data_IF_806828588152
#
_entry.id   IF_806828588152
#
_cell.length_a   1.000
_cell.length_b   1.000
_cell.length_c   1.000
_cell.angle_alpha   90.00
_cell.angle_beta   90.00
_cell.angle_gamma   90.00
#
_symmetry.space_group_name_H-M   'P 1'
#
loop_
_entity.id
_entity.type
_entity.pdbx_description
1 polymer ?
2 non-polymer ?
3 water ?
#
# COMPACT_ATOMS: atom_id res chain seq x y z
N UNK A 11 20.91 7.58 1.57
CA UNK A 11 20.90 6.25 2.17
C UNK A 11 22.20 5.99 2.95
N UNK A 12 22.12 5.09 3.92
CA UNK A 12 23.27 4.71 4.72
C UNK A 12 23.87 3.41 4.17
N UNK A 13 25.18 3.41 3.99
CA UNK A 13 25.88 2.21 3.54
C UNK A 13 26.11 1.30 4.75
N UNK A 14 25.42 0.17 4.77
CA UNK A 14 25.65 -0.84 5.81
C UNK A 14 26.82 -1.70 5.40
N UNK A 15 27.54 -2.22 6.38
CA UNK A 15 28.64 -3.13 6.07
C UNK A 15 28.24 -4.56 6.38
N UNK A 16 28.61 -5.52 5.54
CA UNK A 16 27.99 -6.87 5.65
C UNK A 16 28.24 -7.58 6.96
N UNK A 17 29.16 -7.12 7.82
CA UNK A 17 29.44 -7.85 9.05
C UNK A 17 28.32 -7.67 10.08
N UNK A 18 27.62 -6.53 10.01
CA UNK A 18 26.49 -6.26 10.90
C UNK A 18 25.20 -6.91 10.40
N UNK A 19 25.31 -7.72 9.36
CA UNK A 19 24.16 -8.29 8.66
C UNK A 19 24.25 -9.80 8.74
N UNK A 20 23.13 -10.44 9.06
CA UNK A 20 23.04 -11.90 9.12
C UNK A 20 21.70 -12.29 8.50
N UNK A 21 21.74 -12.89 7.31
CA UNK A 21 20.55 -13.47 6.73
C UNK A 21 20.21 -14.78 7.45
N UNK A 22 18.91 -15.07 7.56
CA UNK A 22 18.48 -16.19 8.36
C UNK A 22 17.51 -17.10 7.60
N UNK A 23 16.50 -16.53 6.96
CA UNK A 23 15.51 -17.31 6.24
C UNK A 23 15.04 -16.51 5.04
N UNK A 24 14.53 -17.22 4.03
CA UNK A 24 13.93 -16.59 2.86
C UNK A 24 12.45 -16.39 3.17
N UNK A 25 12.03 -15.12 3.25
CA UNK A 25 10.61 -14.83 3.50
C UNK A 25 9.79 -15.09 2.24
N UNK A 26 10.22 -14.51 1.12
CA UNK A 26 9.52 -14.66 -0.14
C UNK A 26 10.51 -14.74 -1.28
N UNK A 27 9.96 -14.84 -2.49
CA UNK A 27 10.76 -14.93 -3.70
C UNK A 27 9.86 -14.97 -4.93
N UNK A 32 14.58 -12.00 -4.29
CA UNK A 32 14.62 -12.64 -2.99
C UNK A 32 14.49 -11.62 -1.85
N UNK A 33 13.76 -11.99 -0.81
CA UNK A 33 13.60 -11.16 0.38
C UNK A 33 13.80 -12.08 1.58
N UNK A 34 14.89 -11.85 2.31
CA UNK A 34 15.22 -12.63 3.50
C UNK A 34 14.73 -11.93 4.75
N UNK A 35 14.56 -12.71 5.82
CA UNK A 35 14.55 -12.20 7.18
C UNK A 35 15.97 -12.28 7.70
N UNK A 36 16.41 -11.22 8.36
CA UNK A 36 17.75 -11.21 8.92
C UNK A 36 17.84 -10.49 10.24
N UNK A 37 19.06 -10.28 10.72
CA UNK A 37 19.32 -9.50 11.92
C UNK A 37 20.33 -8.42 11.55
N UNK A 38 20.12 -7.22 12.07
CA UNK A 38 21.03 -6.09 11.84
C UNK A 38 21.60 -5.64 13.17
N UNK A 39 22.92 -5.59 13.28
CA UNK A 39 23.56 -5.14 14.49
C UNK A 39 23.62 -3.61 14.50
N UNK A 40 23.17 -3.00 15.59
CA UNK A 40 23.10 -1.55 15.70
C UNK A 40 23.87 -1.04 16.91
N UNK A 44 26.41 -4.03 19.74
CA UNK A 44 25.48 -3.79 20.82
C UNK A 44 24.18 -4.57 20.58
N UNK A 45 23.05 -3.88 20.74
CA UNK A 45 21.75 -4.46 20.45
C UNK A 45 21.61 -4.74 18.96
N UNK A 46 20.82 -5.76 18.63
CA UNK A 46 20.53 -6.11 17.25
C UNK A 46 19.04 -6.01 16.98
N UNK A 47 18.68 -5.62 15.77
CA UNK A 47 17.27 -5.45 15.39
C UNK A 47 16.96 -6.36 14.21
N UNK A 48 15.74 -6.88 14.10
CA UNK A 48 15.37 -7.69 12.93
C UNK A 48 15.03 -6.83 11.73
N UNK A 49 15.35 -7.36 10.55
CA UNK A 49 15.20 -6.60 9.32
C UNK A 49 14.76 -7.53 8.19
N UNK A 50 14.25 -6.92 7.13
CA UNK A 50 13.98 -7.60 5.87
C UNK A 50 15.04 -7.22 4.86
N UNK A 51 15.47 -8.18 4.06
CA UNK A 51 16.62 -8.03 3.19
C UNK A 51 16.26 -8.47 1.78
N UNK A 52 16.13 -7.51 0.88
CA UNK A 52 15.85 -7.77 -0.52
C UNK A 52 17.16 -7.88 -1.28
N UNK A 53 17.34 -8.99 -1.99
CA UNK A 53 18.58 -9.23 -2.74
C UNK A 53 18.25 -9.62 -4.17
N UNK A 60 21.33 -6.82 -15.79
CA UNK A 60 22.05 -5.63 -15.32
C UNK A 60 21.09 -4.45 -15.18
N UNK A 61 20.11 -4.37 -16.08
CA UNK A 61 19.02 -3.42 -15.85
C UNK A 61 18.34 -3.69 -14.52
N UNK A 62 18.31 -4.96 -14.11
CA UNK A 62 17.75 -5.31 -12.81
C UNK A 62 18.65 -4.80 -11.67
N UNK A 63 19.97 -4.83 -11.88
CA UNK A 63 20.87 -4.30 -10.86
C UNK A 63 20.77 -2.78 -10.77
N UNK A 64 20.64 -2.11 -11.91
CA UNK A 64 20.54 -0.65 -11.91
C UNK A 64 19.32 -0.21 -11.12
N UNK A 65 18.15 -0.77 -11.45
CA UNK A 65 16.92 -0.38 -10.75
C UNK A 65 17.01 -0.74 -9.27
N UNK A 66 17.64 -1.88 -8.95
CA UNK A 66 17.76 -2.30 -7.55
C UNK A 66 18.36 -1.20 -6.70
N UNK A 67 19.62 -0.84 -6.96
CA UNK A 67 20.26 0.23 -6.20
C UNK A 67 19.50 1.55 -6.36
N UNK A 68 18.85 1.75 -7.52
CA UNK A 68 18.09 2.97 -7.72
C UNK A 68 16.97 3.12 -6.72
N UNK A 69 16.14 2.07 -6.57
CA UNK A 69 14.99 2.17 -5.68
C UNK A 69 15.41 2.51 -4.25
N UNK A 70 16.58 2.05 -3.82
CA UNK A 70 17.04 2.37 -2.48
C UNK A 70 17.21 3.87 -2.31
N UNK A 71 17.71 4.54 -3.34
CA UNK A 71 17.89 5.99 -3.25
C UNK A 71 16.59 6.73 -3.05
N UNK A 72 15.49 6.22 -3.62
CA UNK A 72 14.19 6.82 -3.39
C UNK A 72 13.71 6.53 -1.97
N UNK A 73 13.83 5.27 -1.54
CA UNK A 73 13.43 4.90 -0.19
C UNK A 73 14.14 5.76 0.85
N UNK A 74 15.47 5.91 0.70
CA UNK A 74 16.24 6.66 1.67
C UNK A 74 15.75 8.08 1.89
N UNK A 75 15.06 8.66 0.90
CA UNK A 75 14.50 9.99 1.06
C UNK A 75 13.28 10.03 1.95
N UNK A 76 12.73 8.87 2.32
CA UNK A 76 11.50 8.82 3.09
C UNK A 76 11.82 8.52 4.56
N UNK A 77 11.12 9.20 5.45
CA UNK A 77 11.23 8.97 6.89
C UNK A 77 9.89 9.37 7.49
N UNK A 78 9.01 8.38 7.67
CA UNK A 78 7.70 8.63 8.26
C UNK A 78 7.21 7.35 8.94
N UNK A 79 6.37 7.54 9.96
CA UNK A 79 5.93 6.42 10.78
C UNK A 79 5.21 5.35 9.96
N UNK A 80 4.51 5.76 8.90
CA UNK A 80 3.70 4.87 8.09
C UNK A 80 4.28 4.68 6.70
N UNK A 81 5.60 4.76 6.57
CA UNK A 81 6.33 4.47 5.34
C UNK A 81 7.46 3.51 5.71
N UNK A 82 7.58 2.39 4.98
CA UNK A 82 8.58 1.38 5.31
C UNK A 82 9.95 2.04 5.42
N UNK A 83 10.61 1.84 6.56
CA UNK A 83 11.86 2.52 6.84
C UNK A 83 13.05 1.77 6.25
N UNK A 84 13.90 2.49 5.53
CA UNK A 84 15.13 1.96 4.96
C UNK A 84 16.24 2.05 6.01
N UNK A 85 16.67 0.90 6.54
CA UNK A 85 17.80 0.92 7.46
C UNK A 85 19.08 1.32 6.72
N UNK A 86 19.26 0.83 5.51
CA UNK A 86 20.45 1.12 4.74
C UNK A 86 20.54 0.17 3.56
N UNK A 87 21.70 0.23 2.90
CA UNK A 87 21.97 -0.63 1.75
C UNK A 87 23.38 -1.18 1.87
N UNK A 88 23.63 -2.24 1.11
CA UNK A 88 24.97 -2.80 0.95
C UNK A 88 25.23 -2.78 -0.55
N UNK A 89 25.89 -1.71 -1.02
CA UNK A 89 26.12 -1.50 -2.44
C UNK A 89 27.57 -1.74 -2.84
N UNK A 90 28.46 -2.01 -1.89
CA UNK A 90 29.87 -2.19 -2.20
C UNK A 90 30.35 -3.62 -1.98
N UNK A 91 29.43 -4.55 -1.71
CA UNK A 91 29.77 -5.96 -1.57
C UNK A 91 28.70 -6.77 -2.30
N UNK A 92 28.99 -8.06 -2.47
CA UNK A 92 28.06 -9.00 -3.09
C UNK A 92 27.78 -10.08 -2.05
N UNK A 93 26.52 -10.35 -1.70
CA UNK A 93 25.26 -9.88 -2.30
C UNK A 93 24.97 -8.41 -2.13
N UNK A 94 24.42 -7.75 -3.15
CA UNK A 94 23.89 -6.40 -2.96
C UNK A 94 22.59 -6.49 -2.18
N UNK A 95 22.41 -5.58 -1.22
CA UNK A 95 21.28 -5.70 -0.33
C UNK A 95 20.61 -4.36 -0.05
N UNK A 96 19.27 -4.38 -0.06
CA UNK A 96 18.44 -3.31 0.45
C UNK A 96 17.82 -3.80 1.75
N UNK A 97 18.11 -3.11 2.85
CA UNK A 97 17.67 -3.52 4.18
C UNK A 97 16.61 -2.55 4.69
N UNK A 98 15.49 -3.09 5.15
CA UNK A 98 14.44 -2.34 5.79
C UNK A 98 14.19 -2.92 7.19
N UNK A 99 13.43 -2.17 8.00
CA UNK A 99 12.85 -2.73 9.20
C UNK A 99 12.07 -3.99 8.84
N UNK A 100 11.82 -4.86 9.82
CA UNK A 100 11.02 -6.05 9.61
C UNK A 100 9.59 -5.81 10.09
N UNK A 101 8.63 -6.32 9.33
CA UNK A 101 7.20 -6.16 9.63
C UNK A 101 6.62 -7.55 9.90
N UNK A 102 6.49 -7.89 11.19
CA UNK A 102 6.21 -9.27 11.57
C UNK A 102 4.98 -9.81 10.85
N UNK A 103 3.93 -9.00 10.74
CA UNK A 103 2.65 -9.47 10.23
C UNK A 103 2.53 -9.38 8.71
N UNK A 104 3.57 -8.96 8.00
CA UNK A 104 3.57 -9.10 6.55
C UNK A 104 2.58 -8.19 5.84
N UNK A 105 2.15 -8.63 4.66
CA UNK A 105 1.32 -7.80 3.80
C UNK A 105 -0.11 -7.75 4.29
N UNK A 106 -0.69 -6.55 4.20
CA UNK A 106 -1.97 -6.27 4.86
C UNK A 106 -3.10 -7.12 4.29
N UNK A 107 -3.07 -7.37 2.98
CA UNK A 107 -4.19 -8.10 2.37
C UNK A 107 -4.23 -9.53 2.89
N UNK A 108 -3.11 -10.25 2.80
CA UNK A 108 -3.04 -11.60 3.34
C UNK A 108 -3.34 -11.59 4.84
N UNK A 109 -2.90 -10.56 5.54
CA UNK A 109 -3.08 -10.49 6.99
C UNK A 109 -4.55 -10.30 7.36
N UNK A 110 -5.29 -9.51 6.59
CA UNK A 110 -6.71 -9.31 6.90
C UNK A 110 -7.54 -10.54 6.57
N UNK A 111 -7.23 -11.20 5.44
CA UNK A 111 -7.91 -12.45 5.13
C UNK A 111 -7.71 -13.46 6.24
N UNK A 112 -6.61 -13.32 6.98
CA UNK A 112 -6.25 -14.26 8.04
C UNK A 112 -6.96 -13.94 9.35
N UNK A 113 -7.16 -12.66 9.64
CA UNK A 113 -7.84 -12.20 10.84
C UNK A 113 -9.28 -11.77 10.55
N UNK A 114 -9.89 -12.31 9.49
CA UNK A 114 -11.21 -11.92 9.05
C UNK A 114 -12.17 -11.86 10.23
N UNK A 115 -12.63 -10.64 10.56
CA UNK A 115 -13.65 -10.45 11.56
C UNK A 115 -13.15 -10.13 12.95
N UNK A 116 -11.87 -10.37 13.26
CA UNK A 116 -11.42 -10.23 14.63
C UNK A 116 -11.20 -8.79 15.06
N UNK A 117 -11.14 -7.85 14.13
CA UNK A 117 -10.91 -6.45 14.45
C UNK A 117 -12.23 -5.68 14.48
N UNK A 118 -12.29 -4.68 15.36
CA UNK A 118 -13.41 -3.75 15.39
C UNK A 118 -13.28 -2.76 14.24
N UNK A 119 -14.34 -1.97 14.03
CA UNK A 119 -14.25 -0.89 13.05
C UNK A 119 -13.19 0.12 13.48
N UNK A 120 -13.15 0.44 14.78
CA UNK A 120 -12.15 1.37 15.28
C UNK A 120 -10.75 0.93 14.88
N UNK A 121 -10.45 -0.37 15.04
CA UNK A 121 -9.11 -0.85 14.74
C UNK A 121 -8.83 -0.83 13.24
N UNK A 122 -9.84 -1.17 12.43
CA UNK A 122 -9.67 -1.13 10.99
C UNK A 122 -9.52 0.30 10.48
N UNK A 123 -10.27 1.24 11.05
CA UNK A 123 -10.16 2.64 10.63
C UNK A 123 -8.84 3.23 11.11
N UNK A 124 -8.28 2.71 12.19
CA UNK A 124 -6.96 3.14 12.61
C UNK A 124 -5.87 2.74 11.62
N UNK A 125 -6.00 1.53 11.05
CA UNK A 125 -5.07 1.12 10.01
C UNK A 125 -5.20 2.00 8.77
N UNK A 126 -6.43 2.39 8.44
CA UNK A 126 -6.64 3.25 7.28
C UNK A 126 -6.06 4.64 7.55
N UNK A 127 -6.28 5.16 8.74
CA UNK A 127 -5.67 6.42 9.16
C UNK A 127 -4.15 6.37 9.00
N UNK A 128 -3.51 5.32 9.52
CA UNK A 128 -2.07 5.19 9.35
C UNK A 128 -1.68 5.22 7.88
N UNK A 129 -2.38 4.44 7.06
CA UNK A 129 -2.07 4.39 5.64
C UNK A 129 -2.21 5.76 5.01
N UNK A 130 -3.28 6.49 5.36
CA UNK A 130 -3.50 7.81 4.79
C UNK A 130 -2.44 8.79 5.28
N UNK A 131 -2.02 8.66 6.54
CA UNK A 131 -0.96 9.52 7.06
C UNK A 131 0.32 9.35 6.25
N UNK A 132 0.70 8.11 5.95
CA UNK A 132 1.87 7.90 5.11
C UNK A 132 1.67 8.46 3.71
N UNK A 133 0.45 8.35 3.18
CA UNK A 133 0.17 8.83 1.83
C UNK A 133 0.14 10.35 1.79
N UNK A 134 -0.28 10.99 2.88
CA UNK A 134 -0.16 12.43 3.01
C UNK A 134 1.30 12.86 2.98
N UNK A 135 2.16 12.11 3.65
CA UNK A 135 3.59 12.43 3.66
C UNK A 135 4.18 12.32 2.26
N UNK A 136 3.83 11.26 1.52
CA UNK A 136 4.36 11.09 0.17
C UNK A 136 3.87 12.18 -0.76
N UNK A 137 2.57 12.50 -0.69
CA UNK A 137 2.02 13.59 -1.49
C UNK A 137 2.74 14.90 -1.21
N UNK A 138 3.04 15.18 0.07
CA UNK A 138 3.79 16.39 0.40
C UNK A 138 5.16 16.38 -0.28
N UNK A 139 5.75 15.19 -0.47
CA UNK A 139 7.01 15.05 -1.19
C UNK A 139 6.82 15.08 -2.69
N UNK A 140 5.59 15.24 -3.16
CA UNK A 140 5.26 15.10 -4.58
C UNK A 140 5.72 13.74 -5.11
N UNK A 141 5.54 12.70 -4.30
CA UNK A 141 5.79 11.33 -4.73
C UNK A 141 4.46 10.66 -5.02
N UNK A 142 4.28 10.21 -6.26
CA UNK A 142 3.09 9.49 -6.68
C UNK A 142 3.40 8.00 -6.62
N UNK A 143 2.60 7.26 -5.85
CA UNK A 143 2.89 5.85 -5.59
C UNK A 143 2.67 5.00 -6.84
N UNK A 144 1.46 5.08 -7.42
CA UNK A 144 1.01 4.35 -8.60
C UNK A 144 0.49 2.94 -8.30
N UNK A 145 0.85 2.35 -7.15
CA UNK A 145 0.42 0.98 -6.83
C UNK A 145 -0.05 0.87 -5.39
N UNK A 146 -0.84 1.84 -4.93
CA UNK A 146 -1.38 1.77 -3.57
C UNK A 146 -2.40 0.65 -3.51
N UNK A 147 -2.09 -0.40 -2.74
CA UNK A 147 -2.98 -1.55 -2.63
C UNK A 147 -2.56 -2.31 -1.38
N UNK A 148 -3.53 -3.03 -0.80
CA UNK A 148 -3.25 -3.71 0.46
C UNK A 148 -2.08 -4.68 0.34
N UNK A 149 -1.87 -5.25 -0.84
CA UNK A 149 -0.71 -6.11 -1.05
C UNK A 149 0.60 -5.36 -0.86
N UNK A 150 0.59 -4.02 -0.93
CA UNK A 150 1.80 -3.22 -0.75
C UNK A 150 1.83 -2.51 0.61
N UNK A 151 1.03 -2.97 1.56
CA UNK A 151 1.00 -2.40 2.91
C UNK A 151 1.49 -3.46 3.87
N UNK A 152 2.55 -3.16 4.63
CA UNK A 152 3.08 -4.09 5.61
C UNK A 152 2.60 -3.71 7.00
N UNK A 153 2.47 -4.73 7.86
CA UNK A 153 1.91 -4.59 9.20
C UNK A 153 2.87 -5.18 10.22
N UNK A 154 3.07 -4.46 11.32
CA UNK A 154 3.96 -4.89 12.39
C UNK A 154 3.15 -5.29 13.61
N UNK A 155 3.86 -5.82 14.62
CA UNK A 155 3.20 -6.44 15.76
C UNK A 155 2.31 -5.48 16.55
N UNK A 156 2.32 -4.19 16.22
CA UNK A 156 1.43 -3.22 16.85
C UNK A 156 0.29 -2.81 15.94
N UNK A 157 0.07 -3.53 14.84
CA UNK A 157 -0.94 -3.20 13.84
C UNK A 157 -0.68 -1.87 13.16
N UNK A 158 0.55 -1.36 13.25
CA UNK A 158 0.93 -0.17 12.51
C UNK A 158 1.12 -0.57 11.05
N UNK A 159 0.52 0.20 10.15
CA UNK A 159 0.57 -0.07 8.73
C UNK A 159 1.50 0.92 8.05
N UNK A 160 2.28 0.42 7.12
CA UNK A 160 3.32 1.23 6.49
C UNK A 160 3.31 0.96 4.99
N UNK A 161 3.27 2.04 4.21
CA UNK A 161 3.23 1.93 2.77
C UNK A 161 4.57 1.42 2.26
N UNK A 162 4.52 0.50 1.31
CA UNK A 162 5.70 -0.08 0.70
C UNK A 162 5.43 -0.22 -0.79
N UNK A 163 6.41 -0.76 -1.51
CA UNK A 163 6.22 -1.06 -2.93
C UNK A 163 7.13 -2.22 -3.28
N UNK A 164 6.52 -3.39 -3.46
CA UNK A 164 7.25 -4.60 -3.79
C UNK A 164 7.65 -4.67 -5.26
N UNK A 165 7.19 -3.72 -6.07
CA UNK A 165 7.65 -3.58 -7.44
C UNK A 165 6.96 -4.46 -8.44
N UNK A 166 5.92 -5.20 -8.05
CA UNK A 166 5.28 -6.11 -8.99
C UNK A 166 4.79 -5.39 -10.24
N UNK A 167 4.55 -4.08 -10.16
CA UNK A 167 4.14 -3.35 -11.35
C UNK A 167 5.22 -3.32 -12.42
N UNK A 168 6.48 -3.54 -12.04
CA UNK A 168 7.61 -3.36 -12.95
C UNK A 168 8.35 -4.66 -13.23
N UNK A 169 7.72 -5.81 -12.98
CA UNK A 169 8.34 -7.09 -13.24
C UNK A 169 8.38 -7.35 -14.74
N UNK A 170 9.56 -7.60 -15.27
CA UNK A 170 9.78 -7.73 -16.71
C UNK A 170 9.51 -9.16 -17.14
N UNK A 171 8.52 -9.34 -18.01
CA UNK A 171 8.15 -10.66 -18.51
C UNK A 171 8.21 -10.74 -20.03
N UNK A 172 8.81 -9.75 -20.70
CA UNK A 172 8.95 -9.77 -22.15
C UNK A 172 10.20 -10.57 -22.54
N UNK A 173 10.16 -11.15 -23.74
CA UNK A 173 11.34 -11.83 -24.26
C UNK A 173 12.51 -10.84 -24.43
N UNK A 174 13.75 -11.27 -24.16
CA UNK A 174 14.88 -10.34 -24.33
C UNK A 174 15.19 -9.99 -25.78
N UNK A 175 14.57 -10.63 -26.76
CA UNK A 175 14.74 -10.29 -28.16
C UNK A 175 13.41 -9.89 -28.79
N UNK A 176 12.40 -9.62 -27.98
CA UNK A 176 11.07 -9.34 -28.49
C UNK A 176 11.08 -8.08 -29.34
N UNK A 177 10.30 -8.13 -30.42
CA UNK A 177 10.14 -6.95 -31.26
C UNK A 177 9.41 -5.85 -30.51
N UNK A 178 8.44 -6.21 -29.68
CA UNK A 178 7.61 -5.25 -28.95
C UNK A 178 7.77 -5.49 -27.45
N UNK A 179 8.00 -4.42 -26.71
CA UNK A 179 8.23 -4.53 -25.27
C UNK A 179 7.29 -3.61 -24.50
N UNK A 180 7.04 -3.99 -23.25
CA UNK A 180 6.19 -3.19 -22.37
C UNK A 180 6.88 -1.88 -22.02
N UNK A 181 6.18 -0.76 -22.20
CA UNK A 181 6.71 0.55 -21.84
C UNK A 181 5.79 1.20 -20.82
N UNK A 182 6.37 1.77 -19.77
CA UNK A 182 5.63 2.32 -18.67
C UNK A 182 5.24 1.31 -17.62
N UNK A 183 5.83 0.13 -17.64
CA UNK A 183 5.42 -0.90 -16.72
C UNK A 183 3.97 -1.28 -16.93
N UNK A 184 3.42 -1.97 -15.94
CA UNK A 184 2.02 -2.37 -15.94
C UNK A 184 1.31 -1.64 -14.81
N UNK A 185 -0.02 -1.58 -14.91
CA UNK A 185 -0.82 -0.90 -13.90
C UNK A 185 -1.73 -1.90 -13.19
N UNK A 186 -2.05 -1.69 -11.91
CA UNK A 186 -3.06 -2.53 -11.24
C UNK A 186 -4.45 -2.08 -11.63
N UNK A 187 -5.06 -2.75 -12.59
CA UNK A 187 -6.26 -2.22 -13.24
C UNK A 187 -7.35 -1.94 -12.22
N UNK A 188 -7.52 -2.84 -11.24
CA UNK A 188 -8.62 -2.67 -10.30
C UNK A 188 -8.35 -1.62 -9.23
N UNK A 189 -7.12 -1.10 -9.14
CA UNK A 189 -6.77 -0.10 -8.13
C UNK A 189 -6.51 1.27 -8.72
N UNK A 190 -6.60 1.43 -10.03
CA UNK A 190 -6.08 2.59 -10.73
C UNK A 190 -7.22 3.49 -11.19
N UNK A 191 -7.02 4.80 -11.03
CA UNK A 191 -8.06 5.76 -11.38
C UNK A 191 -8.29 5.75 -12.89
N UNK A 192 -9.53 6.00 -13.32
CA UNK A 192 -9.81 6.01 -14.77
C UNK A 192 -8.86 6.88 -15.59
N UNK A 193 -8.57 8.11 -15.14
CA UNK A 193 -7.68 8.96 -15.94
C UNK A 193 -6.30 8.37 -16.07
N UNK A 194 -5.86 7.60 -15.08
CA UNK A 194 -4.54 6.98 -15.13
C UNK A 194 -4.54 5.75 -16.04
N UNK A 195 -5.65 5.01 -16.06
CA UNK A 195 -5.80 3.91 -17.02
C UNK A 195 -5.78 4.45 -18.44
N UNK A 196 -6.59 5.48 -18.71
CA UNK A 196 -6.83 5.88 -20.09
C UNK A 196 -5.74 6.79 -20.65
N UNK A 197 -5.16 7.65 -19.82
CA UNK A 197 -4.23 8.66 -20.29
C UNK A 197 -2.90 8.65 -19.54
N UNK A 198 -2.68 7.67 -18.67
CA UNK A 198 -1.43 7.59 -17.90
C UNK A 198 -1.18 8.90 -17.16
N UNK A 199 -2.24 9.48 -16.59
CA UNK A 199 -2.14 10.69 -15.77
C UNK A 199 -2.13 10.26 -14.30
N UNK A 200 -0.93 10.03 -13.78
CA UNK A 200 -0.74 9.55 -12.42
C UNK A 200 -0.39 10.73 -11.52
N UNK A 201 -1.23 10.98 -10.53
CA UNK A 201 -1.05 12.09 -9.61
C UNK A 201 -1.43 11.58 -8.22
N UNK A 202 -1.20 12.41 -7.21
CA UNK A 202 -1.71 12.06 -5.89
C UNK A 202 -3.22 11.82 -5.93
N UNK A 203 -3.93 12.53 -6.82
CA UNK A 203 -5.36 12.35 -6.94
C UNK A 203 -5.72 10.94 -7.45
N UNK A 204 -4.90 10.35 -8.32
CA UNK A 204 -5.16 8.96 -8.68
C UNK A 204 -4.75 8.00 -7.57
N UNK A 205 -3.70 8.33 -6.81
CA UNK A 205 -3.40 7.56 -5.61
C UNK A 205 -4.57 7.59 -4.64
N UNK A 206 -5.29 8.71 -4.58
CA UNK A 206 -6.46 8.81 -3.69
C UNK A 206 -7.54 7.82 -4.12
N UNK A 207 -7.79 7.70 -5.43
CA UNK A 207 -8.68 6.65 -5.90
C UNK A 207 -8.21 5.29 -5.38
N UNK A 208 -6.94 4.96 -5.62
CA UNK A 208 -6.40 3.71 -5.13
C UNK A 208 -6.60 3.59 -3.62
N UNK A 209 -6.44 4.69 -2.88
CA UNK A 209 -6.67 4.60 -1.45
C UNK A 209 -8.10 4.19 -1.16
N UNK A 210 -9.07 4.70 -1.94
CA UNK A 210 -10.44 4.26 -1.76
C UNK A 210 -10.58 2.76 -1.88
N UNK A 211 -9.95 2.16 -2.89
CA UNK A 211 -10.01 0.71 -3.04
C UNK A 211 -9.43 0.05 -1.79
N UNK A 212 -8.37 0.63 -1.23
CA UNK A 212 -7.74 0.05 -0.04
C UNK A 212 -8.70 0.10 1.14
N UNK A 213 -9.45 1.19 1.29
CA UNK A 213 -10.46 1.24 2.34
C UNK A 213 -11.44 0.09 2.19
N UNK A 214 -11.90 -0.17 0.96
CA UNK A 214 -12.81 -1.28 0.72
C UNK A 214 -12.15 -2.61 1.03
N UNK A 215 -10.88 -2.76 0.65
CA UNK A 215 -10.14 -3.97 0.97
C UNK A 215 -10.08 -4.20 2.47
N UNK A 216 -9.73 -3.16 3.23
CA UNK A 216 -9.64 -3.29 4.67
C UNK A 216 -10.99 -3.69 5.23
N UNK A 217 -12.05 -2.98 4.83
CA UNK A 217 -13.36 -3.16 5.43
C UNK A 217 -14.00 -4.50 5.07
N UNK A 218 -13.56 -5.13 3.98
CA UNK A 218 -14.03 -6.46 3.61
C UNK A 218 -13.08 -7.56 4.06
N UNK A 219 -11.98 -7.19 4.74
CA UNK A 219 -10.98 -8.14 5.19
C UNK A 219 -10.37 -8.91 4.02
N UNK A 220 -10.04 -8.18 2.96
CA UNK A 220 -9.22 -8.73 1.89
C UNK A 220 -9.94 -9.33 0.70
N UNK A 221 -11.18 -8.93 0.44
CA UNK A 221 -11.88 -9.41 -0.74
C UNK A 221 -11.25 -8.84 -2.01
N UNK A 222 -11.45 -9.53 -3.12
CA UNK A 222 -10.94 -9.06 -4.40
C UNK A 222 -11.87 -8.01 -4.98
N UNK A 223 -11.38 -6.80 -5.28
CA UNK A 223 -12.26 -5.79 -5.86
C UNK A 223 -12.99 -6.28 -7.11
N UNK A 224 -14.30 -6.05 -7.14
CA UNK A 224 -15.12 -6.40 -8.30
C UNK A 224 -15.01 -7.90 -8.61
N UNK A 225 -14.93 -8.70 -7.55
CA UNK A 225 -14.64 -10.12 -7.68
C UNK A 225 -15.47 -10.84 -8.74
N UNK A 226 -16.69 -10.38 -8.99
CA UNK A 226 -17.53 -11.07 -9.96
C UNK A 226 -17.24 -10.68 -11.40
N UNK A 227 -16.39 -9.68 -11.63
CA UNK A 227 -16.20 -9.11 -12.96
C UNK A 227 -14.81 -9.40 -13.49
N UNK A 228 -14.72 -9.53 -14.81
CA UNK A 228 -13.43 -9.57 -15.48
C UNK A 228 -12.80 -8.18 -15.53
N UNK A 229 -11.56 -8.10 -15.99
CA UNK A 229 -10.88 -6.81 -16.03
C UNK A 229 -11.58 -5.85 -16.97
N UNK A 230 -11.95 -6.32 -18.18
CA UNK A 230 -12.62 -5.42 -19.12
C UNK A 230 -13.97 -4.98 -18.58
N UNK A 231 -14.66 -5.85 -17.85
CA UNK A 231 -15.97 -5.49 -17.30
C UNK A 231 -15.83 -4.47 -16.18
N UNK A 232 -14.68 -4.45 -15.51
CA UNK A 232 -14.44 -3.46 -14.46
C UNK A 232 -14.28 -2.07 -15.07
N UNK A 233 -13.49 -1.97 -16.14
CA UNK A 233 -13.32 -0.68 -16.81
C UNK A 233 -14.64 -0.21 -17.40
N UNK A 234 -15.43 -1.13 -17.96
CA UNK A 234 -16.75 -0.76 -18.45
C UNK A 234 -17.67 -0.36 -17.31
N UNK A 235 -17.59 -1.07 -16.18
CA UNK A 235 -18.43 -0.73 -15.03
C UNK A 235 -18.09 0.66 -14.50
N UNK A 236 -16.80 0.97 -14.40
CA UNK A 236 -16.40 2.25 -13.82
C UNK A 236 -16.80 3.41 -14.73
N UNK A 237 -16.72 3.22 -16.05
CA UNK A 237 -17.10 4.30 -16.96
C UNK A 237 -18.61 4.49 -17.00
N UNK A 238 -19.38 3.45 -16.65
CA UNK A 238 -20.83 3.55 -16.53
C UNK A 238 -21.26 4.17 -15.20
N UNK A 239 -20.32 4.52 -14.33
CA UNK A 239 -20.64 5.14 -13.06
C UNK A 239 -20.79 4.21 -11.88
N UNK A 240 -20.56 2.91 -12.07
CA UNK A 240 -20.65 1.97 -10.96
C UNK A 240 -19.36 1.94 -10.16
N UNK A 241 -19.49 1.63 -8.87
CA UNK A 241 -18.35 1.54 -7.98
C UNK A 241 -18.50 0.29 -7.13
N UNK A 242 -17.46 -0.01 -6.36
CA UNK A 242 -17.52 -1.14 -5.46
C UNK A 242 -18.70 -0.97 -4.49
N UNK A 243 -19.38 -2.05 -4.14
CA UNK A 243 -20.52 -1.94 -3.21
C UNK A 243 -20.02 -1.79 -1.77
N UNK A 244 -20.94 -1.41 -0.90
CA UNK A 244 -20.61 -1.25 0.50
C UNK A 244 -20.02 -2.57 1.04
N UNK A 245 -19.02 -2.49 1.90
CA UNK A 245 -18.66 -3.67 2.70
C UNK A 245 -19.74 -3.94 3.75
N UNK A 246 -19.86 -5.22 4.11
CA UNK A 246 -20.81 -5.57 5.16
C UNK A 246 -20.31 -5.04 6.50
N UNK A 247 -21.24 -4.56 7.32
CA UNK A 247 -20.97 -3.95 8.62
C UNK A 247 -20.21 -2.63 8.52
N UNK A 248 -20.10 -2.07 7.32
CA UNK A 248 -19.37 -0.81 7.16
C UNK A 248 -20.23 0.36 7.63
N UNK A 249 -19.71 1.20 8.54
CA UNK A 249 -20.44 2.43 8.88
C UNK A 249 -20.62 3.31 7.66
N UNK A 250 -21.73 4.05 7.64
CA UNK A 250 -22.03 4.88 6.49
C UNK A 250 -20.91 5.88 6.21
N UNK A 251 -20.38 6.51 7.25
CA UNK A 251 -19.35 7.53 7.05
C UNK A 251 -18.15 6.95 6.31
N UNK A 252 -17.78 5.71 6.61
CA UNK A 252 -16.64 5.08 5.96
C UNK A 252 -16.93 4.84 4.49
N UNK A 253 -18.09 4.24 4.18
CA UNK A 253 -18.41 3.99 2.77
C UNK A 253 -18.57 5.31 2.01
N UNK A 254 -19.13 6.32 2.66
CA UNK A 254 -19.22 7.64 2.04
C UNK A 254 -17.84 8.14 1.63
N UNK A 255 -16.83 7.96 2.50
CA UNK A 255 -15.50 8.45 2.20
C UNK A 255 -14.88 7.73 1.01
N UNK A 256 -15.02 6.41 0.92
CA UNK A 256 -14.49 5.74 -0.26
C UNK A 256 -15.18 6.25 -1.51
N UNK A 257 -16.50 6.45 -1.46
CA UNK A 257 -17.20 6.95 -2.63
C UNK A 257 -16.65 8.31 -3.06
N UNK A 258 -16.39 9.18 -2.09
CA UNK A 258 -15.74 10.45 -2.41
C UNK A 258 -14.38 10.21 -3.06
N UNK A 259 -13.66 9.18 -2.61
CA UNK A 259 -12.36 8.88 -3.21
C UNK A 259 -12.49 8.46 -4.68
N UNK A 260 -13.68 8.00 -5.09
CA UNK A 260 -13.89 7.44 -6.43
C UNK A 260 -14.64 8.38 -7.36
N UNK A 261 -14.66 9.67 -7.07
CA UNK A 261 -15.22 10.62 -8.03
C UNK A 261 -14.46 10.55 -9.35
N UNK A 262 -15.19 10.68 -10.46
CA UNK A 262 -14.58 10.52 -11.77
C UNK A 262 -13.63 11.68 -12.08
N UNK A 263 -14.00 12.90 -11.72
CA UNK A 263 -13.16 14.08 -11.91
C UNK A 263 -12.17 14.16 -10.76
N UNK A 264 -10.88 13.94 -11.06
CA UNK A 264 -9.88 13.83 -10.01
C UNK A 264 -9.85 15.05 -9.10
N UNK A 265 -10.22 16.23 -9.62
CA UNK A 265 -10.11 17.45 -8.82
C UNK A 265 -11.16 17.53 -7.73
N UNK A 266 -12.22 16.72 -7.82
CA UNK A 266 -13.25 16.70 -6.78
C UNK A 266 -12.98 15.66 -5.69
N UNK A 267 -11.94 14.86 -5.84
CA UNK A 267 -11.63 13.88 -4.81
C UNK A 267 -10.99 14.58 -3.61
N UNK A 268 -11.11 13.99 -2.41
CA UNK A 268 -10.41 14.55 -1.26
C UNK A 268 -8.90 14.48 -1.46
N UNK A 269 -8.20 15.39 -0.81
CA UNK A 269 -6.76 15.29 -0.71
C UNK A 269 -6.42 14.36 0.45
N UNK A 270 -5.23 13.80 0.42
CA UNK A 270 -4.84 12.94 1.54
C UNK A 270 -4.85 13.68 2.86
N UNK A 271 -4.92 15.02 2.82
CA UNK A 271 -5.08 15.80 4.04
C UNK A 271 -6.53 15.81 4.52
N UNK A 272 -7.48 15.99 3.60
CA UNK A 272 -8.88 15.84 3.98
C UNK A 272 -9.14 14.45 4.52
N UNK A 273 -8.51 13.43 3.94
CA UNK A 273 -8.76 12.05 4.34
C UNK A 273 -8.32 11.83 5.78
N UNK A 274 -7.03 12.10 6.06
CA UNK A 274 -6.53 11.92 7.42
C UNK A 274 -7.40 12.69 8.41
N UNK A 275 -7.87 13.87 8.00
CA UNK A 275 -8.66 14.71 8.88
C UNK A 275 -10.03 14.12 9.15
N UNK A 276 -10.68 13.60 8.11
CA UNK A 276 -12.01 12.99 8.27
C UNK A 276 -11.92 11.74 9.14
N UNK A 277 -10.92 10.89 8.89
CA UNK A 277 -10.75 9.70 9.71
C UNK A 277 -10.51 10.09 11.17
N UNK A 278 -9.73 11.14 11.40
CA UNK A 278 -9.45 11.58 12.77
C UNK A 278 -10.74 12.00 13.47
N UNK A 279 -11.67 12.63 12.73
CA UNK A 279 -12.91 13.07 13.34
C UNK A 279 -13.81 11.90 13.70
N UNK A 280 -13.84 10.87 12.84
CA UNK A 280 -14.63 9.69 13.15
C UNK A 280 -14.04 8.97 14.36
N UNK A 281 -12.72 8.89 14.45
CA UNK A 281 -12.08 8.14 15.52
C UNK A 281 -12.31 8.81 16.87
N UNK A 282 -12.30 10.15 16.90
CA UNK A 282 -12.50 10.86 18.16
C UNK A 282 -13.97 10.98 18.53
N UNK A 283 -14.89 10.72 17.61
CA UNK A 283 -16.32 10.59 17.88
C UNK A 283 -16.72 9.20 17.39
N UNK A 284 -16.41 8.16 18.15
CA UNK A 284 -16.54 6.79 17.62
C UNK A 284 -17.96 6.30 17.45
N UNK A 285 -18.96 6.99 17.98
CA UNK A 285 -20.35 6.62 17.68
C UNK A 285 -20.59 6.59 16.18
N UNK A 286 -19.83 7.40 15.43
CA UNK A 286 -19.95 7.41 13.97
C UNK A 286 -19.34 6.17 13.33
N UNK A 287 -18.59 5.38 14.10
CA UNK A 287 -17.98 4.16 13.61
C UNK A 287 -18.69 2.93 14.13
N UNK A 288 -19.77 3.13 14.87
CA UNK A 288 -20.52 2.03 15.47
C UNK A 288 -21.19 1.21 14.38
N UNK A 289 -20.98 -0.11 14.42
CA UNK A 289 -21.69 -1.04 13.55
C UNK A 289 -22.18 -2.18 14.42
N UNK A 290 -23.38 -2.68 14.12
CA UNK A 290 -24.06 -3.57 15.06
C UNK A 290 -23.18 -4.75 15.45
N UNK A 291 -22.39 -5.27 14.51
CA UNK A 291 -21.54 -6.43 14.80
C UNK A 291 -20.57 -6.18 15.94
N UNK A 292 -20.27 -4.91 16.27
CA UNK A 292 -19.40 -4.62 17.40
C UNK A 292 -20.13 -4.59 18.73
N UNK A 293 -21.46 -4.66 18.71
CA UNK A 293 -22.21 -4.65 19.96
C UNK A 293 -21.97 -5.94 20.72
N UNK A 294 -21.90 -5.83 22.04
CA UNK A 294 -21.70 -7.02 22.86
C UNK A 294 -22.95 -7.27 23.69
#
# INVERSE_FOLDING_TARGET
>A
GDPNQAVLKFTTEIHPSCVTRQKVIGAGEFGEVYKGMLKTSSGKKEVPVAIKTLKAGYTEKQRVDFLGEAGIMGQFSHHNIIRLEGVISKYKPMMIITEYMENGALDKFLREKDGEFSVLQLVGMLRGIAAGMKYLANMNYVHRDLAARNILVNSNLVCKVSDFGLSRVLEDDPEATYTTSGGKIPIRWTAPEAISYRKFTSASDVWSFGIVMWEVMTYGERPYWELSNHEVMKAINDGFRLPTPMDCPSAIYQLMMQCWQQERARRPKFADIVSILDKLIRAPDSLKTLADFDPRVSIRLPSTSG
#
